data_IF_631279956487
#
_entry.id   IF_631279956487
#
_cell.length_a   1.000
_cell.length_b   1.000
_cell.length_c   1.000
_cell.angle_alpha   90.00
_cell.angle_beta   90.00
_cell.angle_gamma   90.00
#
_symmetry.space_group_name_H-M   'P 1'
#
loop_
_entity.id
_entity.type
_entity.pdbx_description
1 polymer ?
#
# COMPACT_ATOMS: atom_id res chain seq x y z
N UNK A 1 31.11 -33.54 -44.61
CA UNK A 1 32.33 -31.99 -44.75
C UNK A 1 32.41 -30.72 -44.52
N UNK A 2 31.20 -30.45 -45.53
CA UNK A 2 30.82 -28.85 -45.22
C UNK A 2 30.20 -28.66 -44.19
N UNK A 3 29.18 -29.31 -43.73
CA UNK A 3 28.73 -28.70 -42.90
C UNK A 3 28.77 -29.10 -41.56
N UNK A 4 29.86 -29.93 -41.15
CA UNK A 4 30.75 -30.52 -40.09
C UNK A 4 31.41 -28.72 -39.49
N UNK A 5 32.22 -28.10 -40.30
CA UNK A 5 32.52 -26.94 -40.67
C UNK A 5 31.74 -25.80 -39.93
N UNK A 6 30.79 -25.75 -41.22
CA UNK A 6 29.93 -24.49 -41.23
C UNK A 6 29.05 -24.28 -40.29
N UNK A 7 28.30 -25.51 -39.48
CA UNK A 7 27.19 -25.63 -38.86
C UNK A 7 28.30 -25.00 -37.05
N UNK A 8 29.35 -25.17 -36.75
CA UNK A 8 30.05 -24.89 -35.47
C UNK A 8 30.59 -23.74 -35.61
N UNK A 9 30.99 -23.63 -36.90
CA UNK A 9 31.34 -21.82 -36.80
C UNK A 9 30.00 -21.13 -36.95
N UNK A 10 28.71 -21.26 -37.32
CA UNK A 10 27.62 -20.34 -37.48
C UNK A 10 27.23 -20.42 -35.88
N UNK A 11 27.43 -21.67 -35.42
CA UNK A 11 26.88 -21.43 -33.87
C UNK A 11 27.94 -20.42 -32.91
N UNK A 12 28.80 -20.30 -33.54
CA UNK A 12 30.46 -19.95 -32.61
C UNK A 12 29.57 -18.03 -32.55
N UNK A 13 29.33 -17.91 -34.27
CA UNK A 13 29.17 -16.52 -34.35
C UNK A 13 27.81 -16.23 -33.40
N UNK A 14 26.87 -17.07 -34.28
CA UNK A 14 25.26 -16.57 -33.55
C UNK A 14 25.48 -16.69 -31.29
N UNK A 15 26.01 -17.54 -31.32
CA UNK A 15 26.03 -17.82 -29.47
C UNK A 15 26.64 -16.66 -29.31
N UNK A 16 27.98 -16.61 -30.05
CA UNK A 16 29.61 -15.33 -29.20
C UNK A 16 28.26 -14.01 -29.25
N UNK A 17 28.00 -13.28 -30.16
CA UNK A 17 27.43 -12.36 -30.24
C UNK A 17 26.28 -12.21 -29.24
N UNK A 18 25.51 -13.45 -29.17
CA UNK A 18 24.08 -13.22 -28.01
C UNK A 18 24.76 -13.32 -26.56
N UNK A 19 25.65 -13.58 -26.40
CA UNK A 19 26.21 -14.02 -25.03
C UNK A 19 27.26 -12.93 -24.55
N UNK A 20 27.71 -12.14 -25.95
CA UNK A 20 28.23 -10.85 -25.36
C UNK A 20 27.05 -9.45 -25.42
N UNK A 21 25.87 -9.34 -26.01
CA UNK A 21 25.20 -8.56 -26.22
C UNK A 21 24.30 -8.88 -24.71
N UNK A 22 23.78 -10.44 -24.31
CA UNK A 22 22.59 -10.38 -23.29
C UNK A 22 23.16 -9.07 -21.87
N UNK A 23 24.27 -9.53 -21.76
CA UNK A 23 24.71 -8.32 -19.90
C UNK A 23 24.73 -7.18 -20.59
N UNK A 24 24.75 -6.96 -21.74
CA UNK A 24 24.54 -4.83 -22.63
C UNK A 24 23.10 -4.85 -22.58
N UNK A 25 22.62 -5.71 -23.22
CA UNK A 25 21.14 -5.46 -22.89
C UNK A 25 20.35 -5.06 -21.52
N UNK A 26 20.60 -5.85 -20.49
CA UNK A 26 20.40 -5.76 -19.18
C UNK A 26 20.67 -4.30 -18.45
N UNK A 27 22.20 -4.07 -19.29
CA UNK A 27 22.44 -2.49 -18.88
C UNK A 27 21.27 -1.69 -19.34
N UNK A 28 20.98 -1.45 -20.95
CA UNK A 28 20.06 -1.13 -21.31
C UNK A 28 18.72 -0.86 -20.88
N UNK A 29 18.37 -1.63 -19.87
CA UNK A 29 17.31 -2.12 -18.96
C UNK A 29 17.04 -1.28 -18.30
N UNK A 30 18.06 -1.45 -17.39
CA UNK A 30 18.90 -0.54 -16.09
C UNK A 30 18.79 0.88 -16.69
N UNK A 31 19.31 1.36 -17.64
CA UNK A 31 19.55 2.34 -17.82
C UNK A 31 17.52 3.37 -18.43
N UNK A 32 17.00 2.37 -18.82
CA UNK A 32 15.37 2.72 -19.08
C UNK A 32 14.91 2.81 -18.35
N UNK A 33 14.83 1.87 -17.19
CA UNK A 33 14.62 1.98 -15.88
C UNK A 33 14.71 3.41 -15.22
N UNK A 34 15.95 3.79 -15.33
CA UNK A 34 16.29 4.86 -14.80
C UNK A 34 15.58 6.55 -15.10
N UNK A 35 15.53 6.42 -16.90
CA UNK A 35 15.36 7.63 -17.58
C UNK A 35 13.49 7.48 -16.93
N UNK A 36 13.09 6.49 -16.85
CA UNK A 36 11.74 5.88 -16.40
C UNK A 36 11.31 6.50 -15.17
N UNK A 37 12.34 6.33 -13.96
CA UNK A 37 12.27 6.40 -12.65
C UNK A 37 12.00 8.43 -12.70
N UNK A 38 13.33 9.42 -13.27
CA UNK A 38 13.35 10.78 -13.25
C UNK A 38 12.10 10.74 -13.93
N UNK A 39 11.59 10.16 -15.20
CA UNK A 39 10.20 11.31 -15.87
C UNK A 39 9.47 10.74 -14.79
N UNK A 40 9.17 10.36 -14.10
CA UNK A 40 7.73 9.99 -13.25
C UNK A 40 8.06 10.57 -11.95
N UNK A 41 9.76 10.72 -11.67
CA UNK A 41 9.61 12.04 -10.84
C UNK A 41 9.59 13.45 -10.67
N UNK A 42 10.19 13.56 -12.10
CA UNK A 42 9.75 15.36 -12.58
C UNK A 42 8.33 15.36 -13.04
N UNK A 43 7.46 14.50 -13.09
CA UNK A 43 6.05 14.34 -13.11
C UNK A 43 5.06 14.66 -11.83
N UNK A 44 5.69 14.20 -10.64
CA UNK A 44 4.69 14.15 -9.25
C UNK A 44 5.38 15.39 -8.78
N UNK A 45 6.52 16.09 -9.02
CA UNK A 45 7.54 16.56 -8.48
C UNK A 45 7.32 18.63 -9.11
N UNK A 46 6.80 18.18 -9.85
CA UNK A 46 6.81 19.55 -10.77
C UNK A 46 6.63 20.78 -10.03
N UNK A 47 5.47 20.70 -8.92
CA UNK A 47 5.16 21.80 -8.21
C UNK A 47 6.62 22.64 -7.80
N UNK A 48 7.36 21.23 -7.18
CA UNK A 48 8.39 21.51 -6.13
C UNK A 48 9.25 21.79 -7.24
N UNK A 49 9.93 21.52 -8.31
CA UNK A 49 10.45 21.62 -9.48
C UNK A 49 10.78 23.64 -9.56
N UNK A 50 9.70 23.96 -9.66
CA UNK A 50 9.06 25.07 -9.83
C UNK A 50 8.79 26.04 -9.24
N UNK A 51 8.77 25.68 -7.71
CA UNK A 51 8.82 26.44 -6.87
C UNK A 51 9.88 26.50 -6.20
N UNK A 52 10.95 25.90 -6.57
CA UNK A 52 12.50 26.23 -6.47
C UNK A 52 13.43 26.34 -7.69
N UNK A 53 12.52 27.45 -8.85
CA UNK A 53 13.02 27.69 -10.17
C UNK A 53 14.45 26.44 -10.64
N UNK A 54 14.30 25.22 -10.36
CA UNK A 54 15.24 24.09 -10.88
C UNK A 54 14.72 23.39 -12.07
N UNK A 55 14.14 23.87 -13.13
CA UNK A 55 13.78 23.44 -14.19
C UNK A 55 14.89 23.40 -15.15
N UNK A 56 15.93 23.82 -15.40
CA UNK A 56 17.00 24.01 -16.27
C UNK A 56 17.71 22.57 -15.71
N UNK A 57 18.38 22.63 -14.00
CA UNK A 57 18.97 21.53 -13.78
C UNK A 57 18.14 20.07 -14.17
N UNK A 58 16.79 19.53 -13.57
CA UNK A 58 16.22 18.96 -14.04
C UNK A 58 15.98 18.49 -15.54
N UNK A 59 16.41 19.40 -16.37
CA UNK A 59 16.20 18.81 -17.92
C UNK A 59 17.63 18.76 -18.39
N UNK A 60 18.95 18.97 -17.64
CA UNK A 60 19.93 18.62 -18.16
C UNK A 60 20.43 17.59 -17.06
N UNK A 61 20.01 16.98 -16.58
CA UNK A 61 19.81 15.59 -15.68
C UNK A 61 19.59 14.72 -16.80
N UNK A 62 17.92 15.01 -16.41
CA UNK A 62 17.17 13.95 -17.71
C UNK A 62 18.03 13.58 -18.72
N UNK A 63 18.43 14.83 -19.98
CA UNK A 63 19.31 14.65 -20.84
C UNK A 63 20.39 14.10 -20.79
N UNK A 64 21.17 14.25 -19.47
CA UNK A 64 22.50 13.25 -19.49
C UNK A 64 21.73 11.99 -19.70
N UNK A 65 21.23 11.85 -18.55
CA UNK A 65 20.70 10.09 -18.45
C UNK A 65 20.27 9.54 -19.75
N UNK A 66 19.44 10.33 -20.46
CA UNK A 66 18.51 9.66 -21.88
C UNK A 66 19.98 9.87 -23.00
N UNK A 67 20.83 10.95 -22.96
CA UNK A 67 22.38 10.80 -23.86
C UNK A 67 23.07 9.79 -23.85
N UNK A 68 23.15 9.05 -22.21
CA UNK A 68 24.16 7.62 -21.92
C UNK A 68 23.20 6.19 -21.90
N UNK A 69 22.17 6.34 -21.84
CA UNK A 69 20.87 5.71 -22.36
C UNK A 69 21.20 5.05 -24.08
N UNK A 70 21.07 6.31 -25.10
CA UNK A 70 21.30 6.46 -26.31
C UNK A 70 22.53 5.93 -26.72
N UNK A 71 23.46 6.09 -26.04
CA UNK A 71 25.08 5.72 -26.72
C UNK A 71 24.91 4.11 -25.96
N UNK A 72 24.67 3.74 -24.81
CA UNK A 72 24.79 2.57 -24.66
C UNK A 72 23.66 1.49 -25.84
N UNK A 73 22.22 2.17 -26.30
CA UNK A 73 21.44 1.23 -26.83
C UNK A 73 21.85 1.31 -28.08
N UNK A 74 22.56 2.34 -28.76
CA UNK A 74 23.34 2.34 -30.26
C UNK A 74 24.41 1.95 -30.11
N UNK A 75 25.53 1.42 -29.00
CA UNK A 75 26.46 0.10 -28.99
C UNK A 75 25.80 -1.01 -29.61
N UNK A 76 24.73 -1.26 -28.68
CA UNK A 76 24.69 -2.48 -28.38
C UNK A 76 23.59 -2.76 -30.03
N UNK A 77 22.66 -2.22 -30.48
CA UNK A 77 22.49 -1.80 -31.44
C UNK A 77 23.69 -2.66 -32.99
N UNK A 78 24.58 -1.72 -32.55
CA UNK A 78 25.79 -1.88 -33.66
C UNK A 78 26.01 -3.45 -33.84
N UNK A 79 26.26 -4.03 -32.54
CA UNK A 79 27.28 -5.30 -32.53
C UNK A 79 25.75 -6.10 -33.16
N UNK A 80 24.88 -6.09 -32.60
CA UNK A 80 23.55 -6.87 -33.12
C UNK A 80 23.47 -6.48 -34.46
N UNK A 81 23.52 -5.69 -35.02
CA UNK A 81 23.07 -5.32 -36.31
C UNK A 81 24.17 -6.56 -36.94
N UNK A 82 25.78 -6.70 -36.53
CA UNK A 82 26.54 -7.41 -37.22
C UNK A 82 26.50 -8.61 -37.31
N UNK A 83 25.25 -9.31 -36.85
CA UNK A 83 25.01 -10.91 -36.83
C UNK A 83 24.49 -11.21 -38.09
N UNK A 84 23.88 -10.62 -38.66
CA UNK A 84 22.66 -10.31 -39.82
C UNK A 84 23.88 -10.74 -41.39
N UNK A 85 24.55 -9.88 -40.92
CA UNK A 85 26.24 -9.78 -42.48
C UNK A 85 26.89 -10.57 -41.75
N UNK A 86 27.26 -11.25 -40.41
CA UNK A 86 28.31 -12.38 -40.89
C UNK A 86 27.70 -13.84 -40.85
N UNK A 87 26.36 -13.66 -40.20
CA UNK A 87 25.70 -15.20 -40.96
C UNK A 87 25.50 -15.67 -42.23
N UNK A 88 25.45 -14.25 -43.12
CA UNK A 88 25.25 -14.25 -44.69
C UNK A 88 26.72 -14.45 -45.06
N UNK A 89 27.60 -13.73 -44.57
CA UNK A 89 28.92 -13.95 -45.04
C UNK A 89 29.14 -15.92 -45.43
N UNK A 90 29.35 -16.11 -44.20
CA UNK A 90 29.20 -17.60 -44.13
C UNK A 90 28.42 -18.49 -44.59
N UNK A 91 27.37 -18.25 -44.77
CA UNK A 91 26.52 -19.05 -45.35
C UNK A 91 27.00 -19.30 -47.57
N UNK A 92 27.17 -17.90 -47.61
CA UNK A 92 27.57 -17.88 -49.33
C UNK A 92 28.83 -18.25 -49.19
N UNK A 93 29.94 -17.87 -48.37
CA UNK A 93 30.89 -18.93 -48.86
C UNK A 93 30.79 -20.42 -48.75
N UNK A 94 30.58 -20.80 -47.89
CA UNK A 94 30.00 -22.18 -47.64
C UNK A 94 29.25 -22.94 -48.81
N UNK A 95 27.95 -21.78 -49.51
CA UNK A 95 27.20 -22.47 -50.52
C UNK A 95 28.10 -22.76 -51.84
N UNK A 96 29.19 -21.53 -52.02
CA UNK A 96 30.33 -21.65 -53.08
C UNK A 96 30.81 -23.02 -53.24
N UNK A 97 31.24 -22.83 -52.14
CA UNK A 97 32.15 -24.56 -51.76
C UNK A 97 31.45 -25.41 -52.08
N UNK A 98 30.26 -25.41 -51.81
CA UNK A 98 28.82 -26.73 -51.48
C UNK A 98 28.90 -26.90 -53.02
N UNK A 99 28.73 -25.95 -53.88
CA UNK A 99 28.49 -26.33 -55.35
C UNK A 99 30.07 -26.51 -55.81
N UNK A 100 30.84 -25.61 -56.18
CA UNK A 100 32.16 -25.78 -56.63
C UNK A 100 32.43 -27.75 -56.07
N UNK A 101 32.44 -27.83 -55.35
CA UNK A 101 32.77 -29.57 -54.85
C UNK A 101 31.30 -30.22 -55.22
N UNK A 102 30.45 -30.00 -55.02
CA UNK A 102 29.16 -30.83 -55.85
C UNK A 102 29.48 -31.02 -57.45
N UNK A 103 29.70 -29.62 -58.18
CA UNK A 103 30.17 -30.36 -59.54
C UNK A 103 30.70 -30.71 -59.67
N UNK A 104 32.29 -31.03 -59.23
CA UNK A 104 33.20 -31.97 -59.65
C UNK A 104 32.64 -33.58 -59.32
N UNK A 105 31.80 -33.44 -58.33
CA UNK A 105 30.69 -35.17 -58.02
C UNK A 105 30.19 -35.60 -58.84
N UNK A 106 29.45 -34.44 -59.93
CA UNK A 106 28.15 -34.51 -60.60
C UNK A 106 28.81 -35.13 -62.27
N UNK A 107 29.85 -34.25 -62.19
CA UNK A 107 30.94 -34.46 -63.60
C UNK A 107 31.09 -36.03 -63.56
N UNK A 108 31.98 -36.69 -62.44
CA UNK A 108 32.11 -38.17 -62.12
C UNK A 108 31.10 -38.52 -62.25
N UNK A 109 30.12 -38.98 -61.89
CA UNK A 109 28.63 -39.29 -62.04
C UNK A 109 28.56 -39.92 -60.62
N UNK A 110 28.97 -39.52 -59.68
CA UNK A 110 28.92 -40.28 -58.10
C UNK A 110 27.99 -38.87 -57.53
N UNK A 111 27.32 -38.30 -58.32
CA UNK A 111 26.01 -37.08 -57.56
C UNK A 111 24.85 -37.27 -58.38
N UNK A 112 23.62 -37.44 -58.11
CA UNK A 112 22.81 -36.71 -59.22
C UNK A 112 22.29 -34.97 -58.98
N UNK A 113 22.01 -34.54 -60.01
CA UNK A 113 21.67 -33.10 -59.41
C UNK A 113 21.13 -32.65 -58.38
N UNK A 114 19.31 -33.61 -58.93
CA UNK A 114 19.01 -33.17 -57.51
C UNK A 114 18.99 -33.22 -56.06
N UNK A 115 20.11 -34.45 -55.95
CA UNK A 115 20.51 -34.08 -54.52
C UNK A 115 21.21 -33.10 -54.10
N UNK A 116 22.27 -31.88 -55.38
CA UNK A 116 22.76 -31.16 -54.57
C UNK A 116 21.90 -29.82 -54.27
N UNK A 117 20.91 -29.64 -55.37
CA UNK A 117 19.70 -28.58 -54.79
C UNK A 117 19.31 -28.95 -53.44
N UNK A 118 19.00 -30.48 -53.12
CA UNK A 118 18.44 -30.67 -51.75
C UNK A 118 19.44 -30.61 -50.35
N UNK A 119 20.57 -30.38 -50.94
CA UNK A 119 22.05 -30.10 -49.98
C UNK A 119 21.97 -28.76 -49.64
N UNK A 120 21.52 -27.96 -50.67
CA UNK A 120 21.54 -26.23 -50.81
C UNK A 120 20.39 -25.78 -50.20
N UNK A 121 19.26 -26.74 -49.74
CA UNK A 121 18.13 -26.46 -49.57
C UNK A 121 18.31 -26.50 -48.03
N UNK A 122 18.77 -27.81 -47.56
CA UNK A 122 19.06 -27.85 -46.37
C UNK A 122 20.16 -27.35 -45.36
N UNK A 123 21.40 -26.44 -46.30
CA UNK A 123 22.14 -25.38 -45.28
C UNK A 123 21.08 -24.26 -44.98
N UNK A 124 20.11 -23.79 -46.02
CA UNK A 124 19.28 -22.78 -46.14
C UNK A 124 18.52 -22.75 -45.07
N UNK A 125 18.21 -24.04 -44.66
CA UNK A 125 16.61 -24.56 -43.48
C UNK A 125 17.38 -24.61 -42.04
N UNK A 126 18.49 -25.28 -42.10
CA UNK A 126 19.59 -25.28 -40.73
C UNK A 126 19.72 -23.64 -39.92
N UNK A 127 20.21 -22.78 -41.18
CA UNK A 127 20.36 -21.72 -40.38
C UNK A 127 18.77 -20.90 -40.07
N UNK A 128 17.58 -20.94 -40.42
CA UNK A 128 16.87 -20.57 -39.70
C UNK A 128 16.00 -21.66 -38.80
N UNK A 129 16.45 -22.88 -38.48
CA UNK A 129 16.67 -23.21 -37.32
C UNK A 129 17.52 -22.99 -36.35
N UNK A 130 18.39 -22.62 -36.64
CA UNK A 130 19.45 -21.83 -35.21
C UNK A 130 19.13 -20.70 -35.15
N UNK A 131 18.31 -20.04 -35.88
CA UNK A 131 17.69 -18.88 -35.51
C UNK A 131 16.68 -19.03 -34.09
N UNK A 132 15.52 -20.05 -34.29
CA UNK A 132 14.53 -19.97 -33.73
C UNK A 132 14.67 -21.01 -32.88
N UNK A 133 15.66 -21.67 -32.96
CA UNK A 133 16.24 -22.36 -31.24
C UNK A 133 17.10 -21.14 -30.62
N UNK A 134 18.13 -20.31 -30.83
CA UNK A 134 18.38 -18.85 -30.20
C UNK A 134 16.94 -18.30 -29.69
N UNK A 135 16.24 -17.55 -30.19
CA UNK A 135 15.11 -17.01 -29.96
C UNK A 135 14.30 -17.97 -28.97
N UNK A 136 14.14 -19.29 -28.78
CA UNK A 136 13.66 -20.25 -28.02
C UNK A 136 14.04 -20.11 -26.76
N UNK A 137 15.50 -20.34 -26.61
CA UNK A 137 16.26 -19.95 -25.25
C UNK A 137 16.06 -19.08 -24.35
N UNK A 138 16.27 -17.66 -25.55
CA UNK A 138 15.54 -16.33 -24.90
C UNK A 138 14.35 -16.31 -24.02
N UNK A 139 13.38 -16.74 -24.96
CA UNK A 139 11.74 -17.02 -24.54
C UNK A 139 11.60 -17.74 -23.45
N UNK A 140 12.09 -19.14 -23.35
CA UNK A 140 12.23 -20.06 -22.03
C UNK A 140 13.03 -19.10 -20.51
N UNK A 141 13.92 -18.64 -21.15
CA UNK A 141 14.75 -17.75 -20.09
C UNK A 141 13.50 -16.88 -19.46
N UNK A 142 13.40 -15.84 -20.32
CA UNK A 142 12.22 -14.96 -19.82
C UNK A 142 10.76 -15.60 -19.09
N UNK A 143 10.32 -16.92 -19.68
CA UNK A 143 9.05 -17.46 -19.13
C UNK A 143 9.30 -17.84 -17.62
N UNK A 144 10.25 -18.56 -17.43
CA UNK A 144 11.17 -19.25 -16.14
C UNK A 144 11.16 -17.91 -15.03
N UNK A 145 11.63 -16.78 -15.76
CA UNK A 145 11.94 -15.67 -14.72
C UNK A 145 10.46 -15.01 -14.14
N UNK A 146 9.88 -14.95 -15.58
CA UNK A 146 8.22 -14.27 -15.21
C UNK A 146 7.79 -15.71 -14.07
N UNK A 147 7.99 -16.72 -14.21
CA UNK A 147 7.29 -18.35 -13.57
C UNK A 147 7.72 -18.04 -11.85
N UNK A 148 8.97 -17.44 -11.79
CA UNK A 148 9.63 -17.55 -10.56
C UNK A 148 8.90 -16.24 -10.13
N UNK A 149 8.85 -15.15 -10.41
CA UNK A 149 8.13 -14.31 -9.91
C UNK A 149 6.37 -14.31 -9.04
N UNK A 150 6.01 -14.75 -10.18
CA UNK A 150 4.55 -14.96 -10.23
C UNK A 150 4.06 -15.99 -9.00
N UNK A 151 4.74 -17.42 -8.82
CA UNK A 151 5.58 -18.30 -7.99
C UNK A 151 5.33 -17.53 -6.74
N UNK A 152 6.64 -16.95 -6.72
CA UNK A 152 6.71 -15.86 -5.14
C UNK A 152 5.63 -15.12 -4.72
N UNK A 153 4.75 -15.16 -5.45
CA UNK A 153 3.68 -13.38 -4.99
C UNK A 153 2.77 -14.52 -4.75
N UNK A 154 2.16 -15.81 -5.64
CA UNK A 154 1.60 -17.00 -4.90
C UNK A 154 2.10 -18.01 -3.61
N UNK A 155 3.06 -17.88 -3.67
CA UNK A 155 3.41 -18.59 -2.03
C UNK A 155 3.55 -17.74 -1.15
N UNK A 156 2.99 -16.52 -1.21
CA UNK A 156 2.92 -15.55 0.26
C UNK A 156 2.03 -16.09 0.69
N UNK A 157 1.66 -16.22 2.48
CA UNK A 157 1.33 -17.22 3.10
C UNK A 157 0.75 -15.50 3.98
N UNK A 158 -0.69 -16.02 4.19
CA UNK A 158 -0.83 -14.97 5.50
C UNK A 158 -0.58 -15.18 6.28
N UNK A 159 -0.03 -14.27 6.95
CA UNK A 159 0.57 -14.35 8.15
C UNK A 159 -0.14 -14.62 9.83
N UNK A 160 -1.51 -14.25 9.59
CA UNK A 160 -2.83 -14.31 10.52
C UNK A 160 -3.84 -15.25 10.33
N UNK A 161 -3.77 -16.67 10.92
CA UNK A 161 -5.46 -17.32 10.44
C UNK A 161 -6.28 -16.73 11.29
N UNK A 162 -7.21 -16.95 10.60
CA UNK A 162 -8.79 -17.02 11.31
C UNK A 162 -9.01 -18.18 11.40
N UNK A 163 -10.13 -18.69 12.73
CA UNK A 163 -11.09 -19.65 12.46
C UNK A 163 -11.81 -19.81 11.47
N UNK A 164 -12.03 -20.74 10.71
CA UNK A 164 -13.23 -21.17 9.88
C UNK A 164 -14.53 -21.08 9.88
N UNK A 165 -14.88 -20.94 11.30
CA UNK A 165 -16.52 -20.69 12.06
C UNK A 165 -16.05 -20.43 13.52
N UNK A 166 -16.67 -19.41 13.96
CA UNK A 166 -16.86 -18.75 15.50
C UNK A 166 -16.70 -20.29 16.17
N UNK A 167 -15.66 -20.56 17.05
CA UNK A 167 -15.49 -21.75 17.84
C UNK A 167 -16.53 -21.32 19.29
N UNK A 168 -17.43 -20.14 18.70
CA UNK A 168 -18.28 -19.68 20.22
C UNK A 168 -19.86 -19.93 19.25
N UNK A 169 -20.75 -20.40 20.24
CA UNK A 169 -22.03 -20.90 20.09
C UNK A 169 -22.66 -20.00 19.78
N UNK A 170 -23.10 -19.10 18.52
CA UNK A 170 -24.14 -17.92 18.66
C UNK A 170 -25.00 -17.02 19.53
N UNK A 171 -25.70 -18.30 20.51
CA UNK A 171 -26.28 -18.50 21.52
C UNK A 171 -25.92 -17.64 22.85
N UNK A 172 -24.38 -17.34 22.98
CA UNK A 172 -23.69 -17.47 24.57
C UNK A 172 -23.13 -15.21 24.40
N UNK A 173 -23.26 -14.78 22.61
CA UNK A 173 -22.93 -13.29 22.70
C UNK A 173 -24.24 -12.68 23.27
N UNK A 174 -24.03 -12.20 24.87
CA UNK A 174 -25.16 -11.39 25.14
C UNK A 174 -25.99 -12.28 26.44
N UNK A 175 -25.32 -13.26 26.74
CA UNK A 175 -25.86 -13.72 27.90
C UNK A 175 -25.27 -14.54 29.10
N UNK A 176 -23.72 -14.20 28.65
CA UNK A 176 -22.79 -14.23 30.15
C UNK A 176 -23.63 -13.36 31.27
N UNK A 177 -23.91 -13.55 32.15
CA UNK A 177 -24.65 -12.96 33.73
C UNK A 177 -23.70 -11.82 34.21
N UNK A 178 -22.40 -11.64 33.42
CA UNK A 178 -21.39 -10.49 33.91
C UNK A 178 -21.65 -9.22 32.64
N UNK A 179 -21.99 -7.98 32.95
CA UNK A 179 -21.46 -6.76 31.24
C UNK A 179 -19.91 -6.94 31.29
N UNK A 180 -19.54 -8.04 30.88
CA UNK A 180 -17.81 -7.70 30.22
C UNK A 180 -17.64 -6.50 29.03
N UNK A 181 -16.92 -5.77 29.08
CA UNK A 181 -16.69 -4.83 28.65
C UNK A 181 -16.87 -5.00 27.44
N UNK A 182 -17.10 -4.02 26.22
CA UNK A 182 -17.03 -4.43 24.68
C UNK A 182 -15.66 -4.87 24.08
N UNK A 183 -14.61 -4.12 24.74
CA UNK A 183 -13.52 -4.12 24.00
C UNK A 183 -12.39 -3.90 25.70
N UNK A 184 -11.31 -5.30 25.82
CA UNK A 184 -10.33 -5.62 27.27
C UNK A 184 -9.21 -5.39 26.55
N UNK A 185 -7.99 -4.61 26.62
CA UNK A 185 -6.00 -4.98 26.77
C UNK A 185 -6.27 -5.39 27.95
N UNK A 186 -5.67 -6.78 28.19
CA UNK A 186 -4.75 -7.05 28.98
C UNK A 186 -2.92 -7.14 28.74
N UNK A 187 -2.69 -6.14 29.28
CA UNK A 187 -1.24 -5.86 29.41
C UNK A 187 -0.68 -6.23 27.60
N UNK A 188 -1.17 -5.75 26.84
CA UNK A 188 -0.93 -5.94 25.35
C UNK A 188 0.36 -5.05 24.81
N UNK A 189 0.83 -5.82 24.59
CA UNK A 189 2.37 -5.52 23.67
C UNK A 189 2.61 -5.83 22.53
N UNK A 190 2.97 -4.63 21.42
CA UNK A 190 2.84 -5.78 20.32
C UNK A 190 4.51 -4.45 19.36
N UNK A 191 5.29 -5.03 18.47
CA UNK A 191 6.38 -4.24 18.05
C UNK A 191 5.85 -4.68 16.82
N UNK A 192 6.16 -3.78 15.45
CA UNK A 192 6.12 -4.32 14.00
C UNK A 192 6.81 -5.04 13.60
N UNK A 193 6.82 -5.86 12.52
CA UNK A 193 7.82 -7.26 12.14
C UNK A 193 8.97 -5.76 11.88
N UNK A 194 10.43 -6.46 11.76
CA UNK A 194 11.27 -5.91 11.67
C UNK A 194 11.82 -4.38 12.09
N UNK A 195 10.94 -3.81 13.09
CA UNK A 195 11.07 -2.59 14.10
C UNK A 195 11.75 -3.26 15.29
N UNK A 196 13.39 -2.21 15.55
CA UNK A 196 13.88 -2.43 16.89
C UNK A 196 13.47 -2.02 17.88
N UNK A 197 12.11 -1.79 18.36
CA UNK A 197 11.19 -1.36 19.76
C UNK A 197 10.06 -1.39 19.31
N UNK A 198 9.23 -1.80 20.41
CA UNK A 198 7.96 -1.86 20.33
C UNK A 198 6.80 -0.53 20.45
N UNK A 199 5.97 -0.83 19.36
CA UNK A 199 5.32 0.57 19.31
C UNK A 199 3.58 0.50 20.37
N UNK A 200 3.48 -0.57 21.01
CA UNK A 200 3.34 -0.53 22.45
C UNK A 200 3.61 -1.22 23.56
N UNK A 201 3.59 -0.86 24.85
CA UNK A 201 4.10 -1.61 25.73
C UNK A 201 3.17 -2.08 27.42
N UNK A 202 2.97 -3.20 27.36
CA UNK A 202 1.96 -3.54 28.30
C UNK A 202 0.95 -2.53 28.28
N UNK A 203 0.02 -2.63 27.57
CA UNK A 203 -1.45 -1.63 27.79
C UNK A 203 -2.16 -2.72 28.01
N UNK A 204 -3.07 -1.49 29.14
CA UNK A 204 -4.05 -2.69 29.84
C UNK A 204 -5.38 -1.55 30.06
N UNK A 205 -6.50 -2.15 29.32
CA UNK A 205 -7.59 -0.31 29.65
C UNK A 205 -8.76 -1.43 29.09
N UNK A 206 -9.96 -1.18 29.57
CA UNK A 206 -11.55 -1.42 29.63
C UNK A 206 -12.29 -0.44 29.07
N UNK A 207 -12.98 -0.96 27.79
CA UNK A 207 -14.28 0.09 27.28
C UNK A 207 -15.32 -0.75 27.46
N UNK A 208 -16.50 -0.02 28.21
CA UNK A 208 -18.15 -0.63 28.16
C UNK A 208 -18.66 -0.41 26.90
N UNK A 209 -19.74 -1.52 27.41
CA UNK A 209 -20.53 -1.27 25.84
C UNK A 209 -21.43 0.53 25.32
N UNK A 210 -21.29 0.43 24.36
CA UNK A 210 -21.60 2.29 24.71
C UNK A 210 -21.13 3.35 24.67
N UNK A 211 -19.77 3.21 25.02
CA UNK A 211 -19.28 4.12 25.76
C UNK A 211 -18.12 4.84 25.09
N UNK A 212 -18.14 6.17 24.77
CA UNK A 212 -17.29 6.69 24.14
C UNK A 212 -16.01 6.94 24.53
N UNK A 213 -14.65 6.68 24.10
CA UNK A 213 -13.16 6.41 24.27
C UNK A 213 -12.56 7.19 23.70
N UNK A 214 -11.51 8.06 23.88
CA UNK A 214 -10.89 9.20 23.20
C UNK A 214 -9.72 8.83 23.63
N UNK A 215 -8.45 9.08 22.36
CA UNK A 215 -7.23 8.32 22.90
C UNK A 215 -6.91 9.88 22.25
N UNK A 216 -5.78 9.72 22.97
CA UNK A 216 -4.74 11.52 22.85
C UNK A 216 -3.02 10.76 23.03
N UNK A 217 -2.59 11.35 22.49
CA UNK A 217 -1.02 11.45 23.21
C UNK A 217 0.29 11.91 21.33
N UNK A 218 1.31 12.13 21.40
CA UNK A 218 2.37 12.60 20.39
C UNK A 218 1.83 12.41 19.21
N UNK A 219 2.53 12.74 18.60
CA UNK A 219 3.13 11.67 16.65
C UNK A 219 3.81 10.22 17.39
N UNK A 220 3.39 9.38 17.24
CA UNK A 220 4.39 8.34 17.01
C UNK A 220 4.16 7.53 18.46
N UNK A 221 3.28 8.09 19.55
CA UNK A 221 2.80 7.56 20.88
C UNK A 221 1.92 6.21 20.64
N UNK A 222 1.63 5.52 19.12
CA UNK A 222 1.27 4.31 19.33
C UNK A 222 -0.83 4.36 19.37
N UNK A 223 -1.00 5.50 18.78
CA UNK A 223 -2.69 5.83 19.05
C UNK A 223 -3.17 4.53 17.98
N UNK A 224 -2.78 5.09 16.42
CA UNK A 224 -3.15 3.83 15.56
C UNK A 224 -3.23 2.86 15.83
N UNK A 225 -1.84 2.28 16.03
CA UNK A 225 -1.21 0.68 16.65
C UNK A 225 -2.75 0.07 17.48
N UNK A 226 -2.72 1.11 18.88
CA UNK A 226 -3.44 0.85 19.30
C UNK A 226 -4.79 0.37 18.75
N UNK A 227 -5.56 1.17 18.16
CA UNK A 227 -7.06 0.96 17.44
C UNK A 227 -6.85 0.40 16.31
N UNK A 228 -5.63 -0.43 15.72
CA UNK A 228 -5.50 -1.52 14.95
C UNK A 228 -5.71 -2.82 14.94
N UNK A 229 -5.32 -2.71 16.98
CA UNK A 229 -5.17 -4.24 17.28
C UNK A 229 -7.07 -4.38 17.30
N UNK A 230 -7.72 -3.58 17.82
CA UNK A 230 -8.73 -4.02 17.84
C UNK A 230 -9.74 -4.88 16.67
N UNK A 231 -9.53 -4.22 15.42
CA UNK A 231 -10.46 -5.17 14.21
C UNK A 231 -9.09 -6.43 14.09
N UNK A 232 -8.22 -6.52 14.63
CA UNK A 232 -7.20 -7.51 14.28
C UNK A 232 -6.72 -7.39 13.05
N UNK A 233 -6.07 -6.11 12.69
CA UNK A 233 -5.17 -6.03 11.46
C UNK A 233 -3.67 -6.56 11.82
N UNK A 234 -3.54 -6.36 13.12
CA UNK A 234 -2.37 -7.13 13.84
C UNK A 234 -2.74 -8.04 14.85
N UNK A 235 -2.04 -9.22 15.07
CA UNK A 235 -1.68 -9.49 16.49
C UNK A 235 -0.95 -9.21 17.54
N UNK A 236 -1.60 -9.08 18.55
CA UNK A 236 -0.73 -8.75 20.02
C UNK A 236 0.41 -9.35 19.90
N UNK A 237 1.37 -8.81 20.65
CA UNK A 237 3.07 -9.55 20.61
C UNK A 237 3.60 -10.42 21.85
N UNK A 238 2.80 -9.67 22.54
CA UNK A 238 2.36 -10.15 24.26
C UNK A 238 1.26 -9.54 24.64
N UNK A 239 0.41 -10.31 25.96
CA UNK A 239 -1.17 -10.21 26.22
C UNK A 239 -2.10 -10.46 25.52
N UNK A 240 -3.47 -9.73 26.06
CA UNK A 240 -4.72 -10.51 25.19
C UNK A 240 -5.56 -9.29 24.94
N UNK A 241 -6.08 -8.84 23.41
CA UNK A 241 -7.07 -7.91 23.46
C UNK A 241 -8.18 -8.84 23.52
N UNK A 242 -9.15 -8.74 23.90
CA UNK A 242 -10.54 -9.35 24.26
C UNK A 242 -11.94 -8.94 23.73
N UNK A 243 -13.03 -9.18 22.90
CA UNK A 243 -14.06 -8.42 22.67
C UNK A 243 -15.08 -9.31 23.25
N UNK A 244 -16.02 -8.22 24.27
CA UNK A 244 -17.32 -8.66 25.11
C UNK A 244 -16.39 -9.90 25.81
N UNK A 245 -15.37 -9.68 26.33
CA UNK A 245 -14.74 -11.12 27.57
C UNK A 245 -14.28 -12.09 26.90
N UNK A 246 -13.84 -11.76 25.75
CA UNK A 246 -13.65 -13.17 24.62
C UNK A 246 -12.53 -12.87 23.75
N UNK A 247 -11.20 -14.02 23.55
CA UNK A 247 -9.99 -13.15 23.07
C UNK A 247 -10.36 -13.38 21.64
N UNK A 248 -9.71 -12.15 21.14
CA UNK A 248 -10.12 -11.60 19.37
C UNK A 248 -9.45 -12.72 18.70
N UNK A 249 -8.45 -13.55 19.07
CA UNK A 249 -7.86 -14.80 18.11
C UNK A 249 -9.41 -15.76 17.83
N UNK A 250 -10.58 -15.85 18.77
CA UNK A 250 -11.51 -16.81 18.61
C UNK A 250 -12.66 -16.73 17.95
N UNK A 251 -12.23 -15.27 16.98
CA UNK A 251 -13.74 -14.70 16.03
C UNK A 251 -13.00 -14.75 14.62
N UNK A 252 -14.17 -14.88 14.18
CA UNK A 252 -13.98 -15.07 12.85
C UNK A 252 -13.96 -13.64 11.71
N UNK A 253 -13.14 -13.54 10.60
CA UNK A 253 -12.97 -12.64 10.30
C UNK A 253 -14.23 -11.90 9.66
N UNK A 254 -14.39 -12.56 9.66
CA UNK A 254 -16.84 -12.31 8.65
C UNK A 254 -17.05 -11.35 10.06
N UNK A 255 -16.87 -12.04 11.52
CA UNK A 255 -17.85 -11.41 12.66
C UNK A 255 -17.04 -10.09 13.14
N UNK A 256 -16.09 -10.31 13.18
CA UNK A 256 -14.98 -9.05 13.24
C UNK A 256 -15.29 -7.61 12.03
N UNK A 257 -15.28 -8.12 10.89
CA UNK A 257 -15.64 -7.15 9.78
C UNK A 257 -16.85 -6.59 10.13
N UNK A 258 -17.76 -7.28 10.91
CA UNK A 258 -19.43 -7.10 10.66
C UNK A 258 -19.85 -6.41 11.90
N UNK A 259 -18.60 -6.52 13.04
CA UNK A 259 -19.32 -6.00 14.29
C UNK A 259 -18.50 -4.60 14.42
N UNK A 260 -16.97 -4.29 13.88
CA UNK A 260 -16.37 -3.39 13.53
C UNK A 260 -16.36 -2.67 12.24
N UNK A 261 -16.58 -1.10 12.92
CA UNK A 261 -16.48 -0.07 11.86
C UNK A 261 -15.28 0.57 12.22
N UNK A 262 -14.12 0.83 10.65
CA UNK A 262 -13.32 1.51 10.93
C UNK A 262 -13.41 2.93 9.84
N UNK A 263 -13.00 3.80 10.18
CA UNK A 263 -12.66 4.61 9.59
C UNK A 263 -11.12 5.20 9.81
N UNK A 264 -10.23 5.33 8.78
CA UNK A 264 -9.23 5.41 8.54
C UNK A 264 -9.00 6.58 8.54
N UNK A 265 -7.31 7.39 8.43
CA UNK A 265 -6.75 8.68 9.28
C UNK A 265 -6.77 8.78 8.01
N UNK A 266 -6.33 8.53 6.41
CA UNK A 266 -6.28 8.64 5.36
C UNK A 266 -7.72 8.40 4.26
N UNK A 267 -8.52 8.72 4.21
CA UNK A 267 -9.67 9.05 3.28
C UNK A 267 -9.65 8.49 2.42
N UNK A 268 -9.87 7.48 1.95
CA UNK A 268 -10.40 6.24 0.60
C UNK A 268 -11.15 5.59 0.14
N UNK A 269 -11.69 6.48 -1.25
CA UNK A 269 -12.80 6.21 -1.53
C UNK A 269 -12.33 5.57 -3.21
N UNK A 270 -13.52 4.58 -3.37
CA UNK A 270 -13.23 3.75 -4.57
C UNK A 270 -13.58 4.44 -6.23
N UNK A 271 -13.00 3.88 -7.45
CA UNK A 271 -13.88 4.54 -8.44
C UNK A 271 -15.16 3.44 -8.75
N UNK A 272 -15.94 4.65 -8.50
CA UNK A 272 -17.81 4.10 -9.08
C UNK A 272 -18.57 5.08 -8.25
N UNK A 273 -19.71 4.69 -8.13
CA UNK A 273 -21.15 5.54 -7.59
C UNK A 273 -20.59 5.98 -5.86
N UNK A 274 -21.08 6.86 -5.61
CA UNK A 274 -21.11 7.29 -4.09
C UNK A 274 -22.00 6.35 -3.57
N UNK A 275 -22.90 5.58 -3.33
CA UNK A 275 -23.84 4.51 -3.52
C UNK A 275 -23.34 3.12 -3.81
N UNK A 276 -22.11 3.46 -4.67
CA UNK A 276 -21.51 1.37 -4.62
C UNK A 276 -20.08 2.34 -3.11
N UNK A 277 -19.38 3.16 -3.15
CA UNK A 277 -18.29 3.41 -2.11
C UNK A 277 -19.50 2.97 -0.69
N UNK A 278 -21.02 3.33 -0.33
CA UNK A 278 -21.44 3.73 0.85
C UNK A 278 -21.68 1.76 1.27
N UNK A 279 -21.99 1.05 0.31
CA UNK A 279 -22.58 0.15 0.08
C UNK A 279 -21.18 -1.03 0.91
N UNK A 280 -20.19 -0.63 0.60
CA UNK A 280 -19.33 -1.20 1.37
C UNK A 280 -19.31 -1.82 2.76
N UNK A 281 -19.82 -0.67 2.81
CA UNK A 281 -20.24 -0.80 4.58
C UNK A 281 -21.30 -2.06 4.39
N UNK A 282 -22.22 -1.70 4.15
CA UNK A 282 -23.65 -3.13 4.44
C UNK A 282 -23.84 -2.97 3.03
N UNK A 283 -23.82 -4.32 2.49
CA UNK A 283 -24.43 -4.19 0.88
C UNK A 283 -25.95 -4.27 0.62
N UNK A 284 -26.49 -4.55 1.76
CA UNK A 284 -28.57 -5.04 1.92
C UNK A 284 -28.74 -3.28 2.69
N UNK A 285 -27.98 -2.09 2.95
CA UNK A 285 -28.34 -1.25 3.30
C UNK A 285 -29.78 -1.14 2.36
N UNK A 286 -30.16 -0.55 2.65
CA UNK A 286 -31.63 0.73 1.86
C UNK A 286 -31.38 1.95 1.61
N UNK A 287 -31.64 2.86 0.64
CA UNK A 287 -31.45 4.57 0.26
C UNK A 287 -31.70 5.27 1.58
N UNK A 288 -32.39 4.67 2.28
CA UNK A 288 -33.21 5.67 3.32
C UNK A 288 -32.08 5.16 4.67
N UNK A 289 -30.74 3.92 4.83
CA UNK A 289 -30.25 3.74 5.50
C UNK A 289 -28.58 4.81 4.97
N UNK A 290 -28.71 4.41 3.57
CA UNK A 290 -27.22 5.54 3.16
C UNK A 290 -27.50 6.73 3.43
N UNK A 291 -28.61 7.37 3.23
CA UNK A 291 -29.21 8.86 3.44
C UNK A 291 -28.91 8.90 4.98
N UNK A 292 -29.49 8.13 5.96
CA UNK A 292 -29.32 8.38 7.25
C UNK A 292 -27.92 8.25 7.69
N UNK A 293 -26.86 7.65 7.29
CA UNK A 293 -25.51 7.58 7.57
C UNK A 293 -24.85 8.39 6.82
N UNK A 294 -25.67 9.43 5.93
CA UNK A 294 -24.75 10.46 5.04
C UNK A 294 -25.28 11.79 6.25
N UNK A 295 -25.91 11.67 7.01
CA UNK A 295 -27.09 12.70 7.81
C UNK A 295 -25.75 13.26 8.95
N UNK A 296 -26.32 12.00 9.66
CA UNK A 296 -25.06 11.72 10.38
C UNK A 296 -23.42 11.87 10.28
N UNK A 297 -23.31 11.48 8.89
CA UNK A 297 -21.76 11.95 8.75
C UNK A 297 -21.67 13.68 8.45
N UNK A 298 -22.24 13.85 8.52
CA UNK A 298 -22.39 15.58 7.89
C UNK A 298 -22.28 15.40 6.55
N UNK A 299 -22.29 14.52 5.85
CA UNK A 299 -22.31 14.19 3.93
C UNK A 299 -23.04 14.48 3.18
N UNK A 300 -24.90 14.90 4.03
CA UNK A 300 -25.90 15.15 3.22
C UNK A 300 -25.72 16.05 2.24
N UNK A 301 -25.79 17.22 2.37
CA UNK A 301 -25.33 18.47 1.81
C UNK A 301 -24.35 18.26 0.44
N UNK A 302 -23.70 17.71 0.62
CA UNK A 302 -22.45 17.53 -0.17
C UNK A 302 -22.97 16.47 -1.27
N UNK A 303 -23.77 15.18 -0.68
CA UNK A 303 -24.08 14.38 -2.18
C UNK A 303 -25.58 15.24 -2.89
N UNK A 304 -26.16 15.94 -2.04
CA UNK A 304 -27.57 16.31 -2.65
C UNK A 304 -27.16 17.86 -3.68
N UNK A 305 -25.84 18.08 -3.16
CA UNK A 305 -25.59 19.32 -3.99
C UNK A 305 -24.53 19.17 -5.07
N UNK A 306 -24.56 17.35 -5.61
CA UNK A 306 -23.82 16.56 -6.64
C UNK A 306 -25.40 16.10 -7.56
N UNK A 307 -24.36 16.54 -8.92
CA UNK A 307 -25.64 15.50 -10.15
C UNK A 307 -25.61 14.52 -10.14
N UNK A 308 -26.97 13.60 -10.04
CA UNK A 308 -27.20 11.85 -9.88
C UNK A 308 -26.94 12.00 -8.27
N UNK A 309 -26.81 13.11 -7.15
CA UNK A 309 -26.79 12.54 -5.90
C UNK A 309 -26.00 11.37 -5.16
N UNK A 310 -26.75 10.14 -5.34
CA UNK A 310 -26.14 8.83 -4.62
C UNK A 310 -25.25 7.94 -5.99
N UNK A 311 -25.52 8.41 -7.24
CA UNK A 311 -25.71 7.86 -8.66
C UNK A 311 -24.02 8.50 -9.25
N UNK A 312 -23.69 9.41 -8.28
CA UNK A 312 -22.75 10.58 -8.68
C UNK A 312 -21.45 9.94 -8.87
N UNK A 313 -20.55 10.11 -10.02
CA UNK A 313 -19.56 9.17 -10.18
C UNK A 313 -18.44 9.38 -9.62
N UNK A 314 -17.30 9.21 -9.16
CA UNK A 314 -15.89 9.25 -7.86
C UNK A 314 -15.18 8.90 -8.75
N UNK A 315 -14.24 9.72 -9.03
CA UNK A 315 -13.07 9.33 -9.37
C UNK A 315 -12.07 8.50 -8.91
N UNK A 316 -10.93 8.49 -9.60
CA UNK A 316 -9.92 7.25 -8.56
C UNK A 316 -9.80 7.69 -7.29
N UNK A 317 -9.64 7.18 -6.14
CA UNK A 317 -9.08 7.89 -5.00
C UNK A 317 -10.34 9.26 -4.73
N UNK A 318 -11.35 9.17 -5.28
CA UNK A 318 -12.23 10.26 -5.08
C UNK A 318 -11.18 12.00 -5.46
N UNK A 319 -10.97 12.09 -6.71
CA UNK A 319 -9.51 13.12 -7.16
C UNK A 319 -10.75 14.33 -7.22
N UNK A 320 -12.40 14.31 -7.50
CA UNK A 320 -13.24 14.73 -7.68
C UNK A 320 -13.99 15.54 -6.57
N UNK A 321 -13.34 15.16 -5.62
CA UNK A 321 -13.92 16.19 -4.16
C UNK A 321 -13.26 16.47 -3.10
N UNK A 322 -12.88 17.32 -2.50
CA UNK A 322 -12.32 17.74 -1.26
C UNK A 322 -12.03 16.32 -0.12
N UNK A 323 -10.94 17.38 0.57
CA UNK A 323 -10.63 16.17 1.56
C UNK A 323 -11.17 16.26 2.49
N UNK A 324 -12.16 17.43 3.32
CA UNK A 324 -13.76 16.82 3.95
C UNK A 324 -14.38 16.40 3.62
N UNK A 325 -14.98 16.37 2.28
CA UNK A 325 -16.02 15.92 1.56
C UNK A 325 -15.47 13.78 1.53
N UNK A 326 -14.32 13.75 1.22
CA UNK A 326 -13.73 12.34 0.91
C UNK A 326 -13.95 12.02 2.28
N UNK A 327 -13.62 12.76 3.49
CA UNK A 327 -13.36 12.14 5.41
C UNK A 327 -14.99 11.93 5.41
N UNK A 328 -15.57 13.10 4.97
CA UNK A 328 -17.42 12.75 5.68
C UNK A 328 -17.90 11.23 5.10
N UNK A 329 -17.47 11.41 4.01
CA UNK A 329 -18.31 9.82 2.86
C UNK A 329 -17.89 8.68 3.43
N UNK A 330 -16.53 8.92 4.24
CA UNK A 330 -15.32 7.29 4.64
C UNK A 330 -16.26 7.23 6.03
N UNK A 331 -16.64 8.26 6.75
CA UNK A 331 -17.54 8.13 8.02
C UNK A 331 -18.46 7.45 7.69
N UNK A 332 -19.77 8.25 6.43
CA UNK A 332 -20.41 7.32 6.37
C UNK A 332 -20.48 6.00 5.69
N UNK A 333 -19.86 5.54 5.06
CA UNK A 333 -19.55 4.33 4.62
C UNK A 333 -19.57 3.28 6.18
N UNK A 334 -18.74 3.50 6.86
CA UNK A 334 -18.86 3.07 8.05
C UNK A 334 -19.71 3.11 9.16
N UNK A 335 -20.57 4.22 9.12
CA UNK A 335 -22.38 4.26 9.79
C UNK A 335 -23.04 3.88 9.44
N UNK A 336 -23.09 3.28 8.13
CA UNK A 336 -23.92 2.30 7.02
C UNK A 336 -24.21 0.70 7.59
N UNK A 337 -23.23 0.37 8.46
CA UNK A 337 -22.69 -0.89 8.42
C UNK A 337 -23.50 -1.18 10.04
N UNK A 338 -23.92 0.49 10.47
CA UNK A 338 -24.11 0.00 11.97
C UNK A 338 -23.80 -0.83 13.36
N UNK A 339 -22.36 -0.62 13.34
CA UNK A 339 -21.45 -1.34 13.64
C UNK A 339 -21.32 -1.31 15.46
N UNK A 340 -21.13 -2.63 16.06
CA UNK A 340 -20.98 -2.46 17.74
C UNK A 340 -20.13 -1.65 18.15
N UNK A 341 -18.77 -1.59 17.06
CA UNK A 341 -17.64 -0.76 17.81
C UNK A 341 -17.47 0.26 16.68
N UNK A 342 -17.33 1.27 16.61
CA UNK A 342 -16.93 2.30 16.03
C UNK A 342 -15.15 3.05 16.20
N UNK A 343 -14.32 3.02 15.30
CA UNK A 343 -13.15 3.30 15.21
C UNK A 343 -13.09 4.78 14.24
N UNK A 344 -12.55 5.88 15.16
CA UNK A 344 -12.32 6.96 14.09
C UNK A 344 -11.03 7.25 14.30
N UNK A 345 -10.28 6.99 13.45
CA UNK A 345 -8.47 7.00 13.61
C UNK A 345 -8.14 8.44 12.74
N UNK A 346 -7.94 9.47 13.38
CA UNK A 346 -7.71 11.03 13.62
C UNK A 346 -8.23 11.19 12.49
N UNK A 347 -10.21 11.19 12.43
CA UNK A 347 -10.70 10.97 10.89
C UNK A 347 -11.43 13.06 10.88
N UNK A 348 -10.90 13.71 12.18
CA UNK A 348 -11.52 14.75 12.27
C UNK A 348 -10.58 15.97 12.00
N UNK A 349 -9.24 15.27 10.97
CA UNK A 349 -8.58 16.38 11.00
C UNK A 349 -8.31 17.36 9.54
N UNK A 350 -9.21 16.72 8.85
CA UNK A 350 -9.37 16.86 7.66
C UNK A 350 -10.76 17.76 7.44
N UNK A 351 -11.52 18.04 8.47
CA UNK A 351 -12.45 18.76 8.60
C UNK A 351 -12.69 20.01 9.16
N UNK A 352 -13.39 21.13 9.02
CA UNK A 352 -13.90 22.48 9.26
C UNK A 352 -13.70 22.32 11.05
N UNK A 353 -13.49 23.18 11.87
CA UNK A 353 -13.89 23.11 13.18
C UNK A 353 -15.74 22.85 13.41
N UNK A 354 -16.64 23.56 12.60
CA UNK A 354 -17.98 23.40 12.08
C UNK A 354 -18.28 22.05 12.39
N UNK A 355 -17.85 21.69 11.17
CA UNK A 355 -18.48 20.18 10.67
C UNK A 355 -17.89 18.97 11.49
N UNK A 356 -17.02 19.12 11.86
CA UNK A 356 -16.24 18.32 12.95
C UNK A 356 -17.07 18.34 14.65
N UNK A 357 -17.77 19.86 15.09
CA UNK A 357 -18.08 19.65 15.90
C UNK A 357 -19.85 19.56 16.22
N UNK A 358 -20.51 19.56 14.76
CA UNK A 358 -21.52 18.94 14.24
C UNK A 358 -21.44 17.09 14.17
N UNK A 359 -20.53 16.88 13.48
CA UNK A 359 -20.14 15.21 13.28
C UNK A 359 -20.58 14.61 14.88
N UNK A 360 -19.13 15.39 15.87
CA UNK A 360 -19.41 14.89 17.46
C UNK A 360 -20.55 14.56 17.98
N UNK A 361 -21.74 16.15 17.77
CA UNK A 361 -23.07 15.80 17.99
C UNK A 361 -23.23 14.49 18.29
N UNK A 362 -23.56 14.65 16.43
CA UNK A 362 -24.18 13.29 15.96
C UNK A 362 -23.75 12.02 16.65
N UNK A 363 -22.26 11.81 16.81
CA UNK A 363 -21.83 10.58 16.85
C UNK A 363 -22.62 10.41 18.46
N UNK A 364 -22.57 11.22 19.39
CA UNK A 364 -22.94 11.07 20.88
C UNK A 364 -24.68 10.38 20.63
N UNK A 365 -25.35 10.69 19.54
CA UNK A 365 -26.45 9.95 19.91
C UNK A 365 -26.26 8.63 19.13
N UNK A 366 -25.22 8.22 19.29
CA UNK A 366 -24.90 6.56 19.74
C UNK A 366 -24.09 5.59 20.51
N UNK A 367 -24.47 6.78 21.67
CA UNK A 367 -24.58 6.78 22.90
C UNK A 367 -25.42 5.39 23.92
N UNK A 368 -24.78 3.75 24.35
CA UNK A 368 -25.38 3.32 24.63
C UNK A 368 -26.00 2.46 23.67
N UNK A 369 -25.42 2.28 22.32
CA UNK A 369 -25.57 1.29 21.48
C UNK A 369 -24.08 0.69 20.44
N UNK A 370 -23.29 1.84 20.77
CA UNK A 370 -22.08 1.84 20.05
C UNK A 370 -20.93 2.40 20.19
N UNK A 371 -20.12 1.48 20.79
CA UNK A 371 -18.73 1.92 21.12
C UNK A 371 -17.94 2.71 20.50
N UNK A 372 -17.58 3.50 20.84
CA UNK A 372 -17.00 4.21 20.25
C UNK A 372 -15.26 4.92 20.48
N UNK A 373 -14.52 4.60 19.69
CA UNK A 373 -12.95 4.64 19.56
C UNK A 373 -12.88 5.97 18.77
N UNK A 374 -12.31 7.13 19.51
CA UNK A 374 -11.69 8.82 18.48
C UNK A 374 -10.67 8.98 19.10
N UNK A 375 -9.55 8.77 18.26
CA UNK A 375 -8.24 8.92 18.01
C UNK A 375 -7.96 10.29 17.68
N UNK A 376 -7.44 11.59 18.43
CA UNK A 376 -7.10 12.82 17.95
C UNK A 376 -5.83 13.37 18.56
N UNK A 377 -5.39 14.16 17.94
CA UNK A 377 -4.44 14.70 18.03
C UNK A 377 -4.73 16.14 18.91
N UNK A 378 -6.30 16.41 18.75
CA UNK A 378 -6.99 17.48 19.66
C UNK A 378 -7.54 17.42 20.86
N UNK A 379 -7.46 18.46 21.48
CA UNK A 379 -8.22 18.01 23.30
C UNK A 379 -9.36 18.11 22.94
N UNK A 380 -10.12 19.23 22.36
CA UNK A 380 -11.18 19.77 21.64
C UNK A 380 -12.02 18.00 20.97
N UNK A 381 -11.01 17.39 20.59
CA UNK A 381 -11.95 16.23 19.83
C UNK A 381 -12.17 14.87 21.18
N UNK A 382 -11.60 14.75 21.87
CA UNK A 382 -11.65 13.87 23.07
C UNK A 382 -12.37 14.17 24.23
N UNK A 383 -12.11 15.94 24.45
CA UNK A 383 -12.49 16.36 26.10
C UNK A 383 -13.83 16.12 26.61
N UNK A 384 -14.58 15.87 25.28
CA UNK A 384 -16.26 15.25 26.00
C UNK A 384 -16.14 13.91 26.33
N UNK A 385 -15.37 12.52 26.00
CA UNK A 385 -15.64 11.14 25.79
C UNK A 385 -15.62 10.75 27.48
N UNK A 386 -16.04 9.56 27.42
CA UNK A 386 -16.52 9.02 28.73
C UNK A 386 -14.98 8.74 29.50
N UNK A 387 -14.11 8.33 28.68
CA UNK A 387 -13.00 7.94 29.08
C UNK A 387 -11.83 8.31 27.94
N UNK A 388 -10.75 8.60 28.72
CA UNK A 388 -9.55 9.57 27.68
C UNK A 388 -8.42 8.55 27.92
N UNK A 389 -8.02 7.82 27.25
CA UNK A 389 -6.79 7.09 26.95
C UNK A 389 -5.24 8.39 26.42
N UNK A 390 -4.25 8.38 27.52
CA UNK A 390 -3.31 9.14 27.26
C UNK A 390 -2.66 8.36 26.64
N UNK A 391 -1.83 8.29 25.51
CA UNK A 391 -0.48 7.49 25.13
C UNK A 391 0.75 8.25 25.39
N UNK A 392 1.85 7.86 25.53
CA UNK A 392 2.70 8.26 25.45
C UNK A 392 4.20 7.19 25.41
N UNK A 393 5.27 7.40 24.35
CA UNK A 393 6.52 6.62 23.73
C UNK A 393 5.83 4.61 23.98
N UNK A 394 4.57 4.41 23.01
CA UNK A 394 3.95 3.39 23.23
C UNK A 394 3.41 2.84 24.79
N UNK A 395 3.13 3.54 25.68
CA UNK A 395 2.59 3.30 27.18
C UNK A 395 1.57 4.05 27.93
N UNK A 396 0.23 3.00 28.12
CA UNK A 396 -0.64 3.98 28.34
C UNK A 396 -0.36 4.62 29.88
N UNK A 397 -0.06 6.28 29.69
CA UNK A 397 0.42 7.39 31.10
C UNK A 397 -0.76 7.44 31.77
N UNK A 398 -2.16 8.14 31.37
CA UNK A 398 -2.73 8.45 32.12
C UNK A 398 -4.52 7.42 31.57
N UNK A 399 -5.73 7.72 32.17
CA UNK A 399 -6.82 6.74 31.72
C UNK A 399 -7.70 7.55 32.81
N UNK A 400 -8.67 8.27 32.36
CA UNK A 400 -9.72 8.45 33.33
C UNK A 400 -10.02 9.88 32.25
N UNK A 401 -11.23 10.69 32.80
CA UNK A 401 -12.02 11.70 32.55
C UNK A 401 -10.93 12.93 32.42
N UNK A 402 -11.77 13.86 31.26
CA UNK A 402 -10.70 15.20 31.16
C UNK A 402 -10.50 15.76 32.50
N UNK A 403 -11.47 16.44 33.26
CA UNK A 403 -11.37 16.98 34.81
C UNK A 403 -10.16 16.05 35.55
N UNK A 404 -10.27 15.05 35.32
CA UNK A 404 -9.12 13.65 36.25
C UNK A 404 -7.94 14.05 35.67
N UNK A 405 -7.79 13.65 34.28
CA UNK A 405 -6.80 13.76 33.55
C UNK A 405 -5.73 15.01 34.17
N UNK A 406 -6.73 16.42 33.44
CA UNK A 406 -6.39 17.40 34.07
C UNK A 406 -5.46 17.84 35.15
N UNK A 407 -5.70 16.83 36.27
CA UNK A 407 -5.44 17.22 37.79
C UNK A 407 -3.90 16.13 37.78
N UNK A 408 -4.20 14.95 37.38
CA UNK A 408 -3.21 14.03 37.73
C UNK A 408 -2.35 13.59 36.76
N UNK A 409 -2.26 13.57 35.22
CA UNK A 409 -1.60 13.64 34.27
C UNK A 409 -0.47 14.52 33.51
N UNK A 410 0.69 14.64 33.92
CA UNK A 410 1.70 15.59 33.63
C UNK A 410 1.55 15.08 32.04
N UNK A 411 1.40 14.56 31.60
CA UNK A 411 1.54 14.18 29.50
C UNK A 411 0.06 15.01 28.88
N UNK A 412 -1.07 15.13 30.20
CA UNK A 412 -2.32 15.14 29.03
C UNK A 412 -2.17 17.22 29.69
N UNK A 413 -1.79 17.35 30.47
CA UNK A 413 -1.31 18.74 30.64
C UNK A 413 -0.77 19.30 30.29
N UNK A 414 0.53 19.23 29.82
CA UNK A 414 1.17 19.60 28.56
C UNK A 414 0.56 19.97 27.19
N UNK A 415 -0.07 18.30 26.92
CA UNK A 415 -0.58 18.78 25.39
C UNK A 415 -2.16 19.48 25.53
N UNK A 416 -2.88 19.59 26.64
CA UNK A 416 -3.79 20.89 26.82
C UNK A 416 -3.56 21.93 26.87
N UNK A 417 -2.33 22.38 27.52
CA UNK A 417 -1.52 23.73 27.63
C UNK A 417 -0.86 24.34 26.64
N UNK A 418 -0.62 23.35 25.63
CA UNK A 418 0.03 23.63 24.62
C UNK A 418 -1.02 23.90 23.36
N UNK A 419 -2.74 23.75 23.45
CA UNK A 419 -3.12 23.58 22.71
C UNK A 419 -3.70 25.23 23.42
N UNK A 420 -4.33 25.32 24.42
CA UNK A 420 -4.28 26.36 25.20
C UNK A 420 -3.90 27.26 26.09
N UNK A 421 -2.67 28.05 25.61
CA UNK A 421 -1.64 28.35 26.27
C UNK A 421 -2.34 29.45 27.44
N UNK A 422 -3.02 30.08 27.33
CA UNK A 422 -4.18 31.04 27.56
C UNK A 422 -4.62 30.54 29.24
N UNK A 423 -4.83 29.10 29.36
CA UNK A 423 -5.51 28.77 30.29
C UNK A 423 -4.71 28.05 31.62
N UNK A 424 -2.92 27.97 31.25
CA UNK A 424 -1.84 27.71 32.12
C UNK A 424 -1.78 29.04 33.50
N UNK A 425 -2.31 27.84 34.31
CA UNK A 425 -1.75 28.84 35.15
C UNK A 425 -0.39 29.10 35.82
N UNK A 426 -0.07 30.52 35.71
CA UNK A 426 0.51 31.55 35.94
C UNK A 426 1.39 31.20 37.07
N UNK A 427 2.85 29.82 37.25
CA UNK A 427 3.32 30.01 38.27
C UNK A 427 3.83 31.69 38.71
N UNK A 428 3.48 31.43 39.73
CA UNK A 428 4.07 32.38 40.62
C UNK A 428 5.68 32.18 40.68
N UNK A 429 6.58 32.38 39.91
CA UNK A 429 7.70 32.71 40.33
C UNK A 429 8.21 33.35 41.36
N UNK A 430 8.80 32.66 42.27
CA UNK A 430 9.05 34.09 43.01
C UNK A 430 10.04 34.75 43.03
N UNK A 431 9.57 35.76 42.89
CA UNK A 431 10.18 37.40 43.33
C UNK A 431 10.31 37.56 44.37
N UNK A 432 11.84 36.94 45.02
CA UNK A 432 11.89 37.07 46.29
C UNK A 432 12.76 36.63 46.74
N UNK A 433 14.50 37.16 46.16
CA UNK A 433 15.78 37.77 46.85
C UNK A 433 16.88 38.31 45.73
N UNK A 434 16.69 39.61 45.69
CA UNK A 434 17.56 40.50 45.61
C UNK A 434 18.05 41.02 46.95
N UNK A 435 18.66 41.04 48.10
CA UNK A 435 19.68 40.84 48.93
C UNK A 435 19.91 42.66 48.71
N UNK A 436 19.38 42.87 50.51
CA UNK A 436 20.61 44.01 51.28
C UNK A 436 21.59 42.82 51.10
N UNK A 437 23.02 43.35 50.85
CA UNK A 437 24.37 43.64 51.67
C UNK A 437 25.35 43.87 51.17
N UNK A 438 26.18 44.84 51.44
CA UNK A 438 27.08 45.63 51.07
C UNK A 438 27.96 45.92 49.73
#
# INVERSE_FOLDING_TARGET
>A
MIFVVTIPLLSIVVFGIMLWTMPLYKKVQAGLDRVLGSTRENLTGVRVIRAFCREEKSVEEFEAENRALTKLNRFVGRISALMNPLTYLIINIATVFLIQKAAIRVNLGALPQGQVVALYNYMLQIIVELIKLASLIITLNKSLACAKRTSAILGIQPDMEYPSASVLPQAEIGKAPWKAPAVEFRNVSFTYEGAGAPSLSSVSFSAEEGQTVGIIGGTGSGKSTLVHLIPRFYDSTGGEVLLHGQPIRSFSKEELCRNIGVVPQKAVLFKGSIRENLLWGNQDATDEDLWQALAMAQAKEVVEGKEGRLDFLLEQNGRNLSGGQKQRLTIARALVKKPEILILDDSSSALDYATDSALRKALRGLRGTTTVFLVSQRISGVQQADKILVLDNGSLVGCGRHEELLKNCAVYKDIYYSQFPEERPQTKEAEGQTDENA
#
